data_IF_450152065674
#
_entry.id   IF_450152065674
#
_cell.length_a   1.000
_cell.length_b   1.000
_cell.length_c   1.000
_cell.angle_alpha   90.00
_cell.angle_beta   90.00
_cell.angle_gamma   90.00
#
_symmetry.space_group_name_H-M   'P 1'
#
loop_
_entity.id
_entity.type
_entity.pdbx_description
1 polymer ?
#
# COMPACT_ATOMS: atom_id res chain seq x y z
N UNK A 1 -21.21 17.23 33.37
CA UNK A 1 -20.42 18.53 33.63
C UNK A 1 -19.40 18.91 32.48
N UNK A 2 -19.87 19.78 31.47
CA UNK A 2 -19.17 19.96 30.39
C UNK A 2 -18.06 21.11 30.84
N UNK A 3 -16.79 20.94 29.79
CA UNK A 3 -16.04 21.70 29.37
C UNK A 3 -15.50 21.96 28.09
N UNK A 4 -16.25 23.26 28.01
CA UNK A 4 -16.08 23.83 26.83
C UNK A 4 -14.60 24.40 26.37
N UNK A 5 -14.72 24.45 24.78
CA UNK A 5 -14.22 25.07 23.94
C UNK A 5 -13.24 26.54 24.35
N UNK A 6 -11.86 26.31 23.62
CA UNK A 6 -11.41 27.84 23.52
C UNK A 6 -10.84 27.64 22.62
N UNK A 7 -11.05 28.58 21.52
CA UNK A 7 -10.58 28.83 20.12
C UNK A 7 -10.34 30.19 20.52
N UNK A 8 -9.00 30.87 20.80
CA UNK A 8 -8.29 32.13 20.76
C UNK A 8 -6.92 32.35 19.30
N UNK A 9 -7.71 32.74 18.35
CA UNK A 9 -7.84 33.92 17.87
C UNK A 9 -6.69 34.60 18.04
N UNK A 10 -6.02 35.16 16.80
CA UNK A 10 -5.30 36.41 16.77
C UNK A 10 -4.11 37.20 17.66
N UNK A 11 -2.94 37.07 17.10
CA UNK A 11 -1.70 37.55 16.76
C UNK A 11 -1.05 37.65 15.86
N UNK A 12 -1.32 38.17 14.43
CA UNK A 12 -0.68 39.75 14.86
C UNK A 12 0.76 40.32 14.08
N UNK A 13 1.04 40.03 12.69
CA UNK A 13 2.17 40.16 11.97
C UNK A 13 1.92 41.35 11.12
N UNK A 14 2.02 42.82 12.20
CA UNK A 14 2.36 44.28 11.58
C UNK A 14 4.06 44.13 11.31
N UNK A 15 4.39 43.98 10.03
CA UNK A 15 5.54 44.23 10.32
C UNK A 15 6.08 44.92 9.09
N UNK A 16 5.95 45.66 8.58
CA UNK A 16 6.39 47.11 7.35
C UNK A 16 6.78 46.48 5.71
N UNK A 17 6.13 47.00 4.86
CA UNK A 17 6.51 47.23 3.52
C UNK A 17 7.93 47.82 3.15
N UNK A 18 8.41 47.24 2.06
CA UNK A 18 9.51 48.16 1.21
C UNK A 18 10.62 47.01 0.67
N UNK A 19 10.03 46.31 -0.22
CA UNK A 19 11.11 45.33 -0.81
C UNK A 19 10.61 45.36 -2.10
N UNK A 20 10.89 46.18 -2.78
CA UNK A 20 10.69 45.79 -4.74
C UNK A 20 11.29 44.67 -5.41
N UNK A 21 10.68 43.36 -5.72
CA UNK A 21 11.34 42.81 -6.83
C UNK A 21 10.59 42.76 -8.06
N UNK A 22 10.98 44.13 -8.97
CA UNK A 22 10.23 43.96 -10.35
C UNK A 22 10.82 42.51 -11.00
N UNK A 23 10.13 41.68 -10.80
CA UNK A 23 10.02 40.63 -11.98
C UNK A 23 9.32 41.07 -13.04
N UNK A 24 9.93 41.22 -14.17
CA UNK A 24 9.15 41.48 -15.73
C UNK A 24 8.28 40.09 -15.66
N UNK A 25 7.28 40.03 -15.72
CA UNK A 25 6.36 39.24 -16.35
C UNK A 25 6.80 38.91 -17.75
N UNK A 26 7.60 38.25 -17.67
CA UNK A 26 7.26 38.65 -19.91
C UNK A 26 7.12 37.48 -19.97
N UNK A 27 5.34 37.29 -20.24
CA UNK A 27 4.82 36.52 -20.81
C UNK A 27 4.59 35.94 -22.47
N UNK A 28 6.00 35.69 -22.54
CA UNK A 28 6.20 34.28 -24.24
C UNK A 28 5.51 33.34 -23.87
N UNK A 29 4.11 33.31 -24.43
CA UNK A 29 3.48 32.34 -24.50
C UNK A 29 4.67 30.49 -24.75
N UNK A 30 5.50 30.46 -24.16
CA UNK A 30 6.04 29.43 -24.22
C UNK A 30 5.26 27.90 -24.85
N UNK A 31 5.24 27.20 -26.41
CA UNK A 31 3.96 26.50 -26.91
C UNK A 31 3.98 25.49 -25.86
N UNK A 32 2.52 25.19 -25.61
CA UNK A 32 1.69 24.66 -24.71
C UNK A 32 2.30 23.10 -25.71
N UNK A 33 3.23 22.95 -24.84
CA UNK A 33 4.02 21.17 -25.14
C UNK A 33 2.13 20.44 -24.67
N UNK A 34 2.04 20.06 -26.23
CA UNK A 34 0.92 19.32 -25.81
C UNK A 34 0.75 18.32 -24.78
N UNK A 35 0.11 17.71 -24.03
CA UNK A 35 -0.34 17.36 -22.65
C UNK A 35 -0.84 16.18 -24.17
N UNK A 36 0.44 15.14 -24.68
CA UNK A 36 0.10 13.78 -25.00
C UNK A 36 0.31 13.08 -24.16
N UNK A 37 -1.04 12.50 -24.49
CA UNK A 37 -1.38 11.09 -23.51
C UNK A 37 -0.77 9.85 -24.55
N UNK A 38 0.44 9.47 -24.82
CA UNK A 38 2.02 9.54 -25.76
C UNK A 38 2.81 9.28 -25.48
N UNK A 39 2.91 8.69 -24.57
CA UNK A 39 4.38 7.75 -23.99
C UNK A 39 4.05 7.05 -23.05
N UNK A 40 3.65 5.37 -23.43
CA UNK A 40 3.72 4.64 -22.79
C UNK A 40 5.77 4.67 -21.95
N UNK A 41 5.33 5.39 -20.06
CA UNK A 41 6.16 5.13 -19.56
C UNK A 41 6.33 3.72 -19.08
N UNK A 42 6.94 3.09 -20.08
CA UNK A 42 7.54 1.53 -19.92
C UNK A 42 8.41 1.82 -18.96
N UNK A 43 7.44 1.61 -17.73
CA UNK A 43 8.28 1.09 -16.38
C UNK A 43 9.25 0.38 -16.29
N UNK A 44 10.34 0.40 -15.90
CA UNK A 44 11.60 -0.58 -15.87
C UNK A 44 11.25 -1.57 -15.51
N UNK A 45 10.90 -3.03 -15.53
CA UNK A 45 10.84 -4.40 -14.55
C UNK A 45 10.72 -4.36 -13.33
N UNK A 46 10.57 -3.84 -12.70
CA UNK A 46 10.78 -3.80 -10.76
C UNK A 46 11.25 -5.30 -10.22
N UNK A 47 12.12 -5.10 -9.59
CA UNK A 47 12.55 -6.73 -9.41
C UNK A 47 11.48 -7.40 -8.00
N UNK A 48 11.62 -8.69 -8.38
CA UNK A 48 10.39 -9.16 -7.37
C UNK A 48 11.41 -9.35 -5.73
N UNK A 49 10.87 -8.38 -4.76
CA UNK A 49 11.17 -8.41 -3.64
C UNK A 49 10.36 -9.47 -2.73
N UNK A 50 11.06 -9.41 -2.02
CA UNK A 50 10.64 -10.30 -0.30
C UNK A 50 9.70 -8.94 0.42
N UNK A 51 8.37 -9.52 0.94
CA UNK A 51 8.32 -8.48 2.25
C UNK A 51 9.05 -8.65 3.59
N UNK A 52 9.83 -7.25 3.77
CA UNK A 52 10.60 -7.53 4.95
C UNK A 52 9.27 -7.92 6.41
N UNK A 53 10.35 -7.81 7.18
CA UNK A 53 9.46 -8.17 8.51
C UNK A 53 8.61 -7.10 9.18
N UNK A 54 8.47 -6.13 8.84
CA UNK A 54 7.44 -5.05 9.28
C UNK A 54 6.00 -5.32 8.35
N UNK A 55 6.57 -5.30 7.22
CA UNK A 55 5.58 -5.48 5.75
C UNK A 55 5.09 -6.86 6.00
N UNK A 56 5.36 -8.06 6.44
CA UNK A 56 5.14 -9.04 6.49
C UNK A 56 4.04 -9.55 7.86
N UNK A 57 4.71 -8.86 8.96
CA UNK A 57 3.59 -8.75 9.89
C UNK A 57 2.53 -7.92 9.74
N UNK A 58 2.47 -6.81 8.85
CA UNK A 58 1.29 -5.97 8.72
C UNK A 58 0.39 -6.81 7.73
N UNK A 59 0.82 -6.95 6.86
CA UNK A 59 0.00 -7.73 5.57
C UNK A 59 -0.58 -9.14 6.02
N UNK A 60 0.01 -9.91 7.13
CA UNK A 60 -0.47 -11.17 7.75
C UNK A 60 -1.82 -10.55 9.20
N UNK A 61 -1.45 -9.26 9.63
CA UNK A 61 -2.35 -8.74 10.27
C UNK A 61 -3.74 -8.34 9.60
N UNK A 62 -3.26 -7.64 8.31
CA UNK A 62 -4.66 -7.02 7.52
C UNK A 62 -5.60 -8.28 6.54
N UNK A 63 -4.50 -8.86 6.04
CA UNK A 63 -5.35 -10.35 5.95
C UNK A 63 -6.02 -10.93 6.62
N UNK A 64 -5.78 -11.37 7.46
CA UNK A 64 -6.18 -13.17 8.41
C UNK A 64 -6.32 -11.83 10.18
N UNK A 65 -6.28 -11.10 10.12
CA UNK A 65 -6.92 -10.18 11.65
C UNK A 65 -6.39 -10.43 12.65
N UNK A 66 -4.99 -10.79 12.66
CA UNK A 66 -4.48 -11.58 14.00
C UNK A 66 -3.57 -10.93 14.13
N UNK A 67 -3.24 -11.06 15.81
CA UNK A 67 -2.11 -10.02 16.60
C UNK A 67 -0.80 -10.37 16.82
N UNK A 68 -0.70 -11.79 16.13
CA UNK A 68 0.84 -12.29 16.09
C UNK A 68 1.49 -11.28 15.04
N UNK A 69 2.88 -11.67 15.75
CA UNK A 69 3.56 -10.43 14.85
C UNK A 69 5.18 -11.93 14.34
N UNK A 70 4.62 -12.94 13.67
CA UNK A 70 5.65 -13.66 13.53
C UNK A 70 7.35 -13.84 12.79
N UNK A 71 7.13 -13.07 11.83
CA UNK A 71 7.88 -12.33 11.42
C UNK A 71 9.42 -11.42 12.57
N UNK A 72 8.65 -11.11 13.99
CA UNK A 72 9.69 -11.01 14.41
C UNK A 72 10.82 -12.07 14.94
N UNK A 73 10.49 -13.39 14.88
CA UNK A 73 11.28 -14.48 14.77
C UNK A 73 12.51 -14.65 13.76
N UNK A 74 12.79 -13.86 12.31
CA UNK A 74 13.10 -13.86 11.45
C UNK A 74 14.20 -13.30 11.82
N UNK A 75 15.59 -13.55 10.81
CA UNK A 75 17.25 -12.89 11.07
C UNK A 75 16.47 -11.11 10.65
N UNK A 76 17.18 -10.35 11.36
CA UNK A 76 17.39 -8.63 10.75
C UNK A 76 17.38 -8.67 9.19
N UNK A 77 16.38 -7.66 8.84
CA UNK A 77 16.38 -7.39 7.28
C UNK A 77 17.80 -6.62 6.99
N UNK A 78 18.49 -6.68 5.70
CA UNK A 78 19.70 -5.20 5.69
C UNK A 78 19.06 -3.90 5.19
N UNK A 79 19.47 -2.82 5.83
CA UNK A 79 19.13 -1.77 5.20
C UNK A 79 20.08 -1.03 4.37
N UNK A 80 19.39 -0.17 3.31
CA UNK A 80 20.39 -0.09 2.00
C UNK A 80 19.83 1.56 2.18
N UNK A 81 20.93 2.74 2.08
CA UNK A 81 20.41 3.80 1.99
C UNK A 81 19.11 4.33 3.08
N UNK A 82 19.00 3.76 4.19
CA UNK A 82 18.04 4.26 5.32
C UNK A 82 16.68 3.44 5.20
N UNK A 83 16.64 2.59 3.93
CA UNK A 83 15.87 1.76 3.49
C UNK A 83 15.68 0.12 4.06
N UNK A 84 14.57 -0.46 4.50
CA UNK A 84 15.05 -2.02 4.79
C UNK A 84 13.67 -2.85 3.87
N UNK A 85 13.57 -2.20 2.52
CA UNK A 85 12.59 -2.49 1.56
C UNK A 85 13.10 -2.61 0.21
N UNK A 86 14.14 -2.48 -0.20
CA UNK A 86 15.07 -2.84 -1.06
C UNK A 86 15.59 -4.23 -1.22
N UNK A 87 14.57 -4.31 -2.96
CA UNK A 87 15.07 -5.89 -3.37
C UNK A 87 15.98 -6.04 -3.46
N UNK A 88 17.23 -5.42 -3.97
CA UNK A 88 18.66 -6.26 -4.38
C UNK A 88 19.13 -6.54 -2.41
N UNK A 89 18.78 -5.74 -1.58
CA UNK A 89 19.37 -6.06 -0.21
C UNK A 89 18.55 -7.17 0.41
N UNK A 90 16.90 -7.59 0.14
CA UNK A 90 16.04 -8.40 0.89
C UNK A 90 16.19 -9.80 0.07
N UNK A 91 17.45 -10.28 -0.06
CA UNK A 91 17.89 -11.97 -0.05
C UNK A 91 17.07 -12.98 0.46
N UNK A 92 16.72 -14.01 0.11
CA UNK A 92 16.11 -15.16 0.71
C UNK A 92 17.46 -16.71 1.18
N UNK A 93 17.50 -16.48 2.40
CA UNK A 93 18.47 -17.89 2.64
C UNK A 93 17.40 -19.32 2.91
N UNK A 94 18.17 -20.42 2.86
CA UNK A 94 17.03 -21.58 3.12
C UNK A 94 17.01 -21.64 4.08
N UNK A 95 17.33 -21.28 5.49
CA UNK A 95 17.48 -21.00 7.03
C UNK A 95 15.77 -19.75 7.12
N UNK A 96 15.91 -18.66 6.41
CA UNK A 96 14.71 -18.06 6.44
C UNK A 96 13.73 -18.61 6.27
N UNK A 97 13.22 -19.53 4.87
CA UNK A 97 12.64 -19.92 4.35
C UNK A 97 12.30 -20.84 5.62
N UNK A 98 13.15 -22.05 6.54
CA UNK A 98 12.42 -22.92 7.54
C UNK A 98 11.73 -21.82 8.43
N UNK A 99 12.04 -20.71 8.61
CA UNK A 99 11.09 -19.83 9.70
C UNK A 99 10.26 -19.66 9.28
N UNK A 100 9.96 -18.95 7.60
CA UNK A 100 8.39 -18.85 7.05
C UNK A 100 7.49 -19.99 7.26
N UNK A 101 7.29 -21.30 7.19
CA UNK A 101 7.42 -22.32 7.07
C UNK A 101 6.30 -22.12 8.94
N UNK A 102 7.68 -22.11 9.58
CA UNK A 102 7.08 -22.30 11.27
C UNK A 102 6.14 -20.55 11.26
N UNK A 103 6.30 -19.88 10.99
CA UNK A 103 5.70 -18.50 10.85
C UNK A 103 4.05 -18.65 10.42
N UNK A 104 4.01 -19.45 9.16
CA UNK A 104 3.01 -19.91 8.37
C UNK A 104 1.84 -21.13 9.11
N UNK A 105 2.62 -22.06 9.65
CA UNK A 105 2.03 -22.87 11.09
C UNK A 105 1.26 -22.52 11.81
N UNK A 106 2.03 -21.38 12.48
CA UNK A 106 1.15 -20.63 13.59
C UNK A 106 0.53 -19.53 13.53
N UNK A 107 0.36 -18.65 12.01
CA UNK A 107 -0.76 -18.01 11.78
C UNK A 107 -1.87 -18.87 11.47
N UNK A 108 -1.60 -19.91 10.59
CA UNK A 108 -2.71 -21.04 10.12
C UNK A 108 -3.58 -21.15 11.42
N UNK A 109 -2.54 -22.01 12.27
CA UNK A 109 -3.59 -22.49 13.64
C UNK A 109 -4.31 -21.42 14.47
N UNK A 110 -3.94 -19.86 14.48
CA UNK A 110 -4.67 -19.25 15.37
C UNK A 110 -5.50 -18.42 14.17
N UNK A 111 -5.46 -18.37 13.01
CA UNK A 111 -6.47 -18.11 12.10
C UNK A 111 -7.58 -18.89 11.87
N UNK A 112 -7.41 -20.15 12.26
CA UNK A 112 -8.66 -21.38 12.21
C UNK A 112 -9.26 -21.59 13.54
N UNK A 113 -8.86 -21.89 14.69
CA UNK A 113 -8.94 -21.69 16.24
C UNK A 113 -10.26 -20.88 16.75
N UNK A 114 -10.53 -19.73 16.16
CA UNK A 114 -11.47 -19.22 16.39
C UNK A 114 -11.95 -18.03 15.76
N UNK A 115 -12.42 -18.20 14.42
CA UNK A 115 -13.35 -17.81 13.52
C UNK A 115 -13.98 -18.67 12.60
N UNK A 116 -15.44 -18.67 12.03
CA UNK A 116 -16.31 -18.92 11.42
C UNK A 116 -15.84 -18.39 10.25
N UNK A 117 -15.37 -19.75 9.05
CA UNK A 117 -14.89 -18.92 7.81
C UNK A 117 -16.27 -18.51 7.17
N UNK A 118 -16.29 -16.99 7.14
CA UNK A 118 -17.57 -16.09 6.55
C UNK A 118 -17.08 -16.81 4.90
N UNK A 119 -17.53 -18.19 4.68
CA UNK A 119 -17.67 -18.17 3.41
C UNK A 119 -19.32 -16.93 2.27
N UNK A 120 -18.52 -16.23 1.68
CA UNK A 120 -19.13 -15.34 0.58
C UNK A 120 -19.48 -16.57 -0.58
N UNK A 121 -20.55 -17.76 -0.18
CA UNK A 121 -21.17 -18.10 -1.37
C UNK A 121 -21.22 -17.21 -2.21
N UNK A 122 -20.81 -16.58 -3.24
CA UNK A 122 -21.16 -16.48 -4.89
C UNK A 122 -22.58 -16.97 -5.08
N UNK A 123 -23.72 -16.69 -5.02
CA UNK A 123 -24.87 -17.20 -5.98
C UNK A 123 -24.53 -16.96 -7.30
N UNK A 124 -24.54 -17.82 -8.37
CA UNK A 124 -24.39 -17.98 -9.33
C UNK A 124 -25.63 -17.36 -9.87
N UNK A 125 -25.66 -16.33 -9.55
CA UNK A 125 -26.91 -15.09 -10.44
C UNK A 125 -26.41 -15.57 -12.29
N UNK A 126 -27.35 -16.05 -12.44
CA UNK A 126 -27.09 -16.05 -14.13
C UNK A 126 -26.46 -14.48 -14.47
N UNK A 127 -25.02 -14.70 -14.91
CA UNK A 127 -24.04 -13.10 -15.55
C UNK A 127 -25.20 -12.70 -17.29
N UNK A 128 -26.35 -12.68 -17.04
CA UNK A 128 -27.23 -12.03 -18.08
C UNK A 128 -26.51 -10.55 -18.59
N UNK A 129 -25.44 -10.79 -19.40
CA UNK A 129 -25.40 -9.23 -19.94
C UNK A 129 -26.74 -8.42 -20.13
N UNK A 130 -26.76 -7.09 -19.76
CA UNK A 130 -28.19 -6.67 -20.22
C UNK A 130 -28.13 -6.87 -21.96
N UNK A 131 -29.29 -7.26 -22.47
CA UNK A 131 -29.55 -8.15 -23.74
C UNK A 131 -29.46 -9.30 -23.63
N UNK A 132 -29.64 -10.52 -22.27
CA UNK A 132 -30.38 -11.37 -23.14
C UNK A 132 -29.19 -12.71 -23.66
N UNK A 133 -28.18 -12.24 -23.88
CA UNK A 133 -27.61 -13.37 -24.28
C UNK A 133 -26.71 -14.29 -23.37
N UNK A 134 -26.95 -15.76 -23.44
CA UNK A 134 -25.92 -16.22 -22.38
C UNK A 134 -24.58 -16.49 -23.06
N UNK A 135 -23.87 -16.18 -21.63
CA UNK A 135 -22.86 -16.60 -21.60
C UNK A 135 -22.66 -18.23 -21.94
N UNK A 136 -21.66 -18.95 -22.33
CA UNK A 136 -22.13 -20.67 -23.11
C UNK A 136 -22.08 -21.31 -21.64
N UNK A 137 -22.80 -22.45 -21.51
CA UNK A 137 -23.03 -23.29 -20.33
C UNK A 137 -21.19 -23.87 -20.17
N UNK A 138 -20.56 -23.46 -19.00
CA UNK A 138 -19.58 -24.28 -18.33
C UNK A 138 -19.85 -25.57 -18.17
N UNK A 139 -20.33 -26.26 -19.18
CA UNK A 139 -20.43 -27.99 -18.72
C UNK A 139 -19.11 -28.31 -18.01
N UNK A 140 -19.81 -28.91 -17.09
CA UNK A 140 -19.07 -29.55 -15.74
C UNK A 140 -18.38 -30.98 -16.00
#
# INVERSE_FOLDING_TARGET
MGKIVRVLSGVGCLGVLLGGCLGDVGGTAAPRGKVGFDTETESAPQPIHRLNRLEYNNTVRDLLGTSLRPADAFPPDSESDGFDNMAEALQLTPSLLDRYYTAARLVIDDALDERPLHFSQHRADSLTVPGGHPIGEMVA
#
